data_IF_343517127944
#
_entry.id   IF_343517127944
#
_cell.length_a   1.000
_cell.length_b   1.000
_cell.length_c   1.000
_cell.angle_alpha   90.00
_cell.angle_beta   90.00
_cell.angle_gamma   90.00
#
_symmetry.space_group_name_H-M   'P 1'
#
loop_
_entity.id
_entity.type
_entity.pdbx_description
1 polymer ?
#
# COMPACT_ATOMS: atom_id res chain seq x y z
N UNK A 1 9.47 18.82 24.16
CA UNK A 1 8.85 18.41 22.92
C UNK A 1 8.56 17.16 23.13
N UNK A 2 7.02 16.70 22.30
CA UNK A 2 6.67 15.59 22.33
C UNK A 2 7.61 14.68 21.23
N UNK A 3 7.79 13.52 21.11
CA UNK A 3 8.28 12.39 20.26
C UNK A 3 7.29 12.38 19.11
N UNK A 4 7.94 12.66 18.25
CA UNK A 4 7.86 12.79 16.89
C UNK A 4 7.44 11.05 16.30
N UNK A 5 6.38 10.91 15.74
CA UNK A 5 6.17 9.62 14.90
C UNK A 5 6.21 9.98 13.64
N UNK A 6 6.53 8.95 12.65
CA UNK A 6 6.72 9.24 11.30
C UNK A 6 5.91 8.32 10.58
N UNK A 7 5.10 8.66 9.81
CA UNK A 7 4.05 7.73 9.03
C UNK A 7 4.88 6.74 8.02
N UNK A 8 4.36 6.13 7.15
CA UNK A 8 5.09 5.98 5.59
C UNK A 8 4.19 6.59 5.16
N UNK A 9 4.98 6.27 3.94
CA UNK A 9 4.23 6.83 2.28
C UNK A 9 3.18 6.94 1.30
N UNK A 10 3.13 7.35 0.40
CA UNK A 10 1.92 6.71 -0.64
C UNK A 10 2.41 5.53 -0.84
N UNK A 11 1.85 4.37 -0.63
CA UNK A 11 1.19 3.34 -0.71
C UNK A 11 0.82 2.94 -2.80
N UNK A 12 -0.04 3.62 -2.67
CA UNK A 12 -0.76 3.66 -4.56
C UNK A 12 0.15 4.46 -4.83
N UNK A 13 1.08 5.21 -5.03
CA UNK A 13 1.77 5.44 -6.08
C UNK A 13 3.00 4.66 -6.00
N UNK A 14 3.69 3.94 -5.14
CA UNK A 14 4.64 2.69 -5.05
C UNK A 14 4.05 1.66 -5.96
N UNK A 15 3.25 1.95 -5.90
CA UNK A 15 2.41 0.31 -6.30
C UNK A 15 2.41 0.46 -7.93
N UNK A 16 1.49 1.25 -8.41
CA UNK A 16 1.79 2.19 -10.14
C UNK A 16 2.99 1.83 -10.45
N UNK A 17 4.06 3.02 -10.19
CA UNK A 17 5.51 2.80 -10.37
C UNK A 17 6.27 1.51 -10.33
N UNK A 18 5.77 0.10 -9.35
CA UNK A 18 6.31 -1.11 -9.58
C UNK A 18 6.09 -2.26 -10.17
N UNK A 19 4.68 -2.12 -10.46
CA UNK A 19 3.92 -2.84 -10.22
C UNK A 19 3.84 -3.05 -11.97
N UNK A 20 4.02 -1.69 -12.77
CA UNK A 20 3.67 -1.31 -14.01
C UNK A 20 1.76 -1.92 -14.52
N UNK A 21 1.58 -1.92 -13.56
CA UNK A 21 -0.37 -2.20 -13.84
C UNK A 21 -0.79 -0.66 -14.03
N UNK A 22 -1.83 -0.60 -14.74
CA UNK A 22 -2.53 0.84 -14.71
C UNK A 22 -3.61 0.76 -13.58
N UNK A 23 -3.49 2.06 -12.94
CA UNK A 23 -4.86 2.13 -11.71
C UNK A 23 -5.77 1.56 -12.69
N UNK A 24 -6.79 0.98 -11.98
CA UNK A 24 -7.88 0.27 -12.06
C UNK A 24 -9.09 -0.05 -10.71
N UNK A 25 -10.05 0.24 -10.53
CA UNK A 25 -10.91 -0.44 -9.92
C UNK A 25 -10.08 -1.35 -8.91
N UNK A 26 -10.31 -1.29 -7.37
CA UNK A 26 -9.48 -2.29 -6.40
C UNK A 26 -8.10 -3.08 -7.45
N UNK A 27 -7.32 -2.35 -7.97
CA UNK A 27 -6.16 -2.19 -8.39
C UNK A 27 -5.07 -2.68 -7.22
N UNK A 28 -5.11 -2.14 -6.02
CA UNK A 28 -4.35 -2.14 -4.95
C UNK A 28 -4.69 -3.44 -3.88
N UNK A 29 -5.83 -3.56 -4.25
CA UNK A 29 -6.43 -5.23 -3.76
C UNK A 29 -5.84 -6.43 -4.58
N UNK A 30 -5.64 -6.22 -5.86
CA UNK A 30 -5.26 -7.11 -7.14
C UNK A 30 -3.81 -7.63 -6.91
N UNK A 31 -3.11 -6.25 -6.70
CA UNK A 31 -1.73 -6.51 -6.84
C UNK A 31 -1.32 -7.11 -6.06
N UNK A 32 -1.66 -7.38 -4.13
CA UNK A 32 -1.57 -8.42 -3.47
C UNK A 32 -1.75 -9.38 -3.68
N UNK A 33 -2.79 -10.02 -4.37
CA UNK A 33 -2.52 -11.35 -4.97
C UNK A 33 -1.74 -11.86 -6.28
N UNK A 34 -1.59 -10.44 -7.47
CA UNK A 34 -0.54 -11.00 -8.54
C UNK A 34 0.97 -10.85 -8.15
N UNK A 35 1.05 -10.15 -6.98
CA UNK A 35 2.52 -9.38 -6.81
C UNK A 35 2.92 -9.77 -5.69
N UNK A 36 2.82 -10.71 -5.29
CA UNK A 36 3.26 -11.36 -3.58
C UNK A 36 4.09 -11.13 -2.78
N UNK A 37 4.42 -9.87 -2.27
CA UNK A 37 5.58 -9.34 -1.28
C UNK A 37 5.81 -8.03 -2.00
N UNK A 38 5.11 -7.58 -3.27
CA UNK A 38 5.74 -5.66 -3.46
C UNK A 38 5.03 -4.58 -2.09
N UNK A 39 3.92 -5.36 -1.34
CA UNK A 39 3.43 -4.31 -0.75
C UNK A 39 4.16 -3.88 0.72
N UNK A 40 5.16 -5.75 0.82
CA UNK A 40 6.21 -5.41 2.11
C UNK A 40 7.46 -5.03 1.72
N UNK A 41 7.95 -5.21 0.45
CA UNK A 41 8.78 -4.42 0.04
C UNK A 41 9.10 -2.97 -0.25
N UNK A 42 7.38 -2.54 -0.45
CA UNK A 42 7.62 -0.86 -0.34
C UNK A 42 7.24 -0.39 1.42
N UNK A 43 6.57 -1.30 2.35
CA UNK A 43 6.65 -0.89 3.85
C UNK A 43 7.94 -1.02 3.89
N UNK A 44 8.73 -2.43 3.39
CA UNK A 44 10.43 -1.95 3.73
C UNK A 44 11.28 -0.49 3.83
N UNK A 45 10.86 0.04 2.25
CA UNK A 45 11.74 0.72 2.12
C UNK A 45 11.10 2.41 2.52
N UNK A 46 9.93 2.32 3.25
CA UNK A 46 9.37 3.30 4.33
C UNK A 46 10.34 3.08 5.38
N UNK A 47 10.08 2.14 5.93
CA UNK A 47 10.78 1.65 7.34
C UNK A 47 12.16 2.25 7.19
N UNK A 48 13.23 1.90 6.11
CA UNK A 48 14.54 1.76 5.72
C UNK A 48 14.23 3.41 6.10
N UNK A 49 13.58 3.96 4.93
CA UNK A 49 13.50 5.64 5.53
C UNK A 49 13.03 6.56 6.65
N UNK A 50 12.95 5.88 8.20
CA UNK A 50 12.58 6.12 9.21
C UNK A 50 11.19 6.19 9.71
N UNK A 51 10.13 5.81 8.68
CA UNK A 51 8.95 5.22 8.81
C UNK A 51 8.78 4.47 10.30
N UNK A 52 7.68 4.77 11.42
CA UNK A 52 8.32 4.13 12.37
C UNK A 52 6.36 3.44 12.87
N UNK A 53 5.70 3.27 11.45
CA UNK A 53 4.09 3.25 11.46
C UNK A 53 4.02 2.44 9.87
N UNK A 54 3.72 1.29 9.90
CA UNK A 54 3.10 0.98 8.40
C UNK A 54 1.59 1.16 8.91
N UNK A 55 1.04 1.64 7.55
CA UNK A 55 -0.71 1.51 7.20
C UNK A 55 -1.07 0.45 5.87
N UNK A 56 -1.56 -0.51 6.35
CA UNK A 56 -1.76 -1.24 6.09
C UNK A 56 -2.47 -0.96 4.45
N UNK A 57 -2.20 -1.87 3.23
CA UNK A 57 -2.81 -1.42 2.30
C UNK A 57 -4.54 -2.06 2.28
N UNK A 58 -5.26 -1.86 3.13
CA UNK A 58 -6.48 -2.38 2.87
C UNK A 58 -7.86 -1.08 3.11
N UNK A 59 -7.13 0.22 2.15
CA UNK A 59 -8.02 1.45 2.06
C UNK A 59 -9.26 0.71 1.45
N UNK A 60 -8.85 -0.36 0.31
CA UNK A 60 -9.97 -0.76 -1.10
C UNK A 60 -10.57 -1.77 -0.28
N UNK A 61 -10.21 -2.49 0.64
CA UNK A 61 -10.74 -3.70 1.68
C UNK A 61 -11.77 -3.66 1.80
N UNK A 62 -13.15 -3.56 1.23
CA UNK A 62 -14.33 -3.16 2.10
C UNK A 62 -15.10 -4.33 1.48
N UNK A 63 -16.01 -4.73 2.07
CA UNK A 63 -16.78 -5.94 1.02
C UNK A 63 -17.94 -5.12 0.03
N UNK A 64 -18.17 -3.99 0.48
CA UNK A 64 -19.35 -4.06 -0.45
C UNK A 64 -18.68 -3.77 -1.95
N UNK A 65 -17.20 -3.18 -2.21
CA UNK A 65 -16.46 -2.94 -3.32
C UNK A 65 -15.76 -3.80 -3.76
N UNK A 66 -15.27 -5.26 -2.60
CA UNK A 66 -15.27 -6.50 -3.27
C UNK A 66 -16.45 -7.20 -3.80
N UNK A 67 -17.72 -6.86 -3.78
CA UNK A 67 -18.71 -7.76 -4.64
C UNK A 67 -19.12 -6.23 -5.97
N UNK A 68 -18.29 -5.46 -6.19
CA UNK A 68 -18.73 -4.55 -7.12
C UNK A 68 -19.68 -3.81 -7.17
N UNK A 69 -20.47 -3.37 -6.13
CA UNK A 69 -21.30 -2.34 -5.52
C UNK A 69 -20.66 -0.78 -6.09
#
# INVERSE_FOLDING_TARGET
>A
MGEITLLDGGMGQELIRRSGKPAAPLWSTQVMIDMPGLVAAIHKDYADAGATVATANSYAVHRDRLLGA
#
